data_IF_257711279813
#
_entry.id   IF_257711279813
#
_cell.length_a   1.000
_cell.length_b   1.000
_cell.length_c   1.000
_cell.angle_alpha   90.00
_cell.angle_beta   90.00
_cell.angle_gamma   90.00
#
_symmetry.space_group_name_H-M   'P 1'
#
loop_
_entity.id
_entity.type
_entity.pdbx_description
1 polymer ?
#
# COMPACT_ATOMS: atom_id res chain seq x y z
N UNK A 1 -36.17 -25.89 -5.18
CA UNK A 1 -35.05 -26.53 -4.46
C UNK A 1 -33.98 -25.55 -5.12
N UNK A 2 -33.08 -24.75 -4.41
CA UNK A 2 -32.36 -24.04 -4.77
C UNK A 2 -31.42 -24.59 -5.27
N UNK A 3 -30.35 -23.81 -6.05
CA UNK A 3 -29.33 -24.15 -7.15
C UNK A 3 -28.01 -24.59 -5.93
N UNK A 4 -27.94 -24.34 -4.54
CA UNK A 4 -27.69 -24.35 -3.62
C UNK A 4 -27.90 -25.83 -2.94
N UNK A 5 -29.24 -26.17 -2.83
CA UNK A 5 -29.17 -27.18 -1.92
C UNK A 5 -29.18 -28.20 -3.02
N UNK A 6 -29.24 -28.15 -4.24
CA UNK A 6 -28.92 -29.50 -5.54
C UNK A 6 -27.39 -29.61 -5.25
N UNK A 7 -26.60 -28.40 -4.95
CA UNK A 7 -24.75 -28.65 -4.92
C UNK A 7 -24.59 -29.22 -3.76
N UNK A 8 -25.14 -29.11 -2.89
CA UNK A 8 -24.78 -29.48 -1.21
C UNK A 8 -25.32 -31.16 -1.18
N UNK A 9 -26.53 -31.32 -1.70
CA UNK A 9 -26.58 -33.06 -1.88
C UNK A 9 -26.41 -34.07 -3.14
N UNK A 10 -25.45 -33.21 -3.64
CA UNK A 10 -24.76 -33.62 -4.98
C UNK A 10 -23.27 -33.96 -3.94
N UNK A 11 -22.82 -33.23 -3.06
CA UNK A 11 -21.45 -33.39 -2.22
C UNK A 11 -21.84 -34.63 -0.76
N UNK A 12 -22.87 -34.55 -0.26
CA UNK A 12 -23.15 -35.33 0.53
C UNK A 12 -23.90 -37.07 0.13
N UNK A 13 -24.72 -36.65 -1.08
CA UNK A 13 -24.77 -38.59 -1.55
C UNK A 13 -23.40 -39.08 -2.30
N UNK A 14 -22.57 -38.48 -2.79
CA UNK A 14 -21.37 -38.99 -3.26
C UNK A 14 -20.20 -39.24 -2.23
N UNK A 15 -20.79 -38.84 -0.62
CA UNK A 15 -19.64 -38.19 0.24
C UNK A 15 -18.69 -38.28 0.13
N UNK A 16 -18.15 -36.66 -0.93
CA UNK A 16 -17.12 -35.88 -0.93
C UNK A 16 -16.73 -35.06 0.20
N UNK A 17 -15.72 -35.13 0.94
CA UNK A 17 -15.15 -34.29 1.64
C UNK A 17 -15.63 -32.69 0.49
N UNK A 18 -15.82 -31.55 1.63
CA UNK A 18 -16.11 -30.23 0.96
C UNK A 18 -14.99 -29.61 1.90
N UNK A 19 -13.49 -29.24 0.94
CA UNK A 19 -13.02 -28.05 1.71
C UNK A 19 -12.93 -26.84 2.11
N UNK A 20 -13.58 -26.45 0.84
CA UNK A 20 -14.40 -24.98 0.95
C UNK A 20 -15.45 -24.79 0.34
N UNK A 21 -15.96 -23.99 1.40
CA UNK A 21 -17.53 -23.78 1.14
C UNK A 21 -17.21 -22.17 0.53
N UNK A 22 -17.92 -21.72 -0.73
CA UNK A 22 -18.59 -19.92 -0.89
C UNK A 22 -19.92 -20.39 -1.20
N UNK A 23 -20.47 -19.11 -0.82
CA UNK A 23 -21.53 -18.76 -0.76
C UNK A 23 -21.72 -17.34 -1.14
N UNK A 24 -22.50 -17.08 -2.74
CA UNK A 24 -22.66 -15.70 -2.96
C UNK A 24 -24.23 -15.51 -3.18
N UNK A 25 -24.55 -14.97 -2.04
CA UNK A 25 -26.07 -14.35 -2.37
C UNK A 25 -26.01 -13.04 -2.75
N UNK A 26 -26.23 -12.78 -3.93
CA UNK A 26 -26.59 -11.38 -4.43
C UNK A 26 -28.51 -10.95 -4.37
N UNK A 27 -28.92 -9.98 -3.61
CA UNK A 27 -29.96 -9.70 -3.28
C UNK A 27 -30.48 -10.44 -1.97
N UNK A 28 -30.21 -10.08 -0.64
CA UNK A 28 -30.78 -10.61 0.36
C UNK A 28 -31.96 -10.35 0.80
N UNK A 29 -32.51 -11.48 1.05
CA UNK A 29 -33.72 -11.67 1.65
C UNK A 29 -33.97 -11.82 2.74
N UNK A 30 -34.74 -11.37 3.90
CA UNK A 30 -34.46 -11.88 5.31
C UNK A 30 -35.13 -13.12 5.41
N UNK A 31 -35.94 -13.43 4.92
CA UNK A 31 -36.26 -15.06 3.82
C UNK A 31 -35.33 -16.02 3.84
N UNK A 32 -34.17 -16.13 3.51
CA UNK A 32 -33.01 -16.57 2.92
C UNK A 32 -32.39 -16.63 4.21
N UNK A 33 -32.23 -16.09 5.38
CA UNK A 33 -31.51 -16.15 6.96
C UNK A 33 -31.32 -17.75 6.69
N UNK A 34 -32.87 -18.24 7.27
CA UNK A 34 -32.76 -20.03 7.91
C UNK A 34 -32.09 -20.41 6.44
N UNK A 35 -31.93 -20.43 5.35
CA UNK A 35 -31.22 -21.54 4.39
C UNK A 35 -30.35 -21.20 4.29
N UNK A 36 -29.67 -20.47 4.57
CA UNK A 36 -28.19 -19.66 4.61
C UNK A 36 -27.79 -20.50 6.08
N UNK A 37 -28.38 -20.38 7.01
CA UNK A 37 -28.07 -21.43 7.95
C UNK A 37 -28.08 -22.61 7.83
N UNK A 38 -28.67 -22.87 7.62
CA UNK A 38 -28.48 -24.93 6.93
C UNK A 38 -28.22 -25.03 5.97
N UNK A 39 -27.93 -24.22 4.98
CA UNK A 39 -26.23 -24.93 4.44
C UNK A 39 -25.37 -24.76 5.00
N UNK A 40 -24.93 -23.78 5.77
CA UNK A 40 -23.58 -23.67 6.75
C UNK A 40 -23.34 -24.62 7.56
N UNK A 41 -24.60 -25.15 8.36
CA UNK A 41 -24.79 -26.50 9.31
C UNK A 41 -24.28 -27.69 8.22
N UNK A 42 -25.04 -27.62 6.88
CA UNK A 42 -24.69 -28.85 6.66
C UNK A 42 -23.01 -28.40 5.71
N UNK A 43 -22.15 -27.99 5.64
CA UNK A 43 -21.16 -27.54 5.31
C UNK A 43 -20.34 -28.00 6.06
N UNK A 44 -20.65 -27.42 7.59
CA UNK A 44 -19.34 -27.66 8.75
C UNK A 44 -19.51 -28.81 9.13
N UNK A 45 -21.08 -29.87 8.79
CA UNK A 45 -21.24 -31.48 9.07
C UNK A 45 -20.20 -32.19 8.42
N UNK A 46 -20.40 -31.34 7.13
CA UNK A 46 -18.92 -32.28 6.14
C UNK A 46 -17.65 -31.93 6.14
N UNK A 47 -17.12 -31.14 7.17
CA UNK A 47 -16.07 -31.40 7.33
C UNK A 47 -15.14 -29.80 6.58
N UNK A 48 -16.07 -28.98 6.54
CA UNK A 48 -15.19 -27.47 6.01
C UNK A 48 -14.46 -26.67 6.36
N UNK A 49 -13.49 -26.26 6.43
CA UNK A 49 -12.51 -26.06 7.11
C UNK A 49 -12.68 -24.39 6.86
N UNK A 50 -12.94 -23.93 5.24
CA UNK A 50 -12.65 -22.38 4.83
C UNK A 50 -14.47 -22.51 4.41
N UNK A 51 -14.74 -21.20 4.60
CA UNK A 51 -16.41 -20.39 4.74
C UNK A 51 -16.09 -19.89 4.03
N UNK A 52 -16.49 -19.12 2.94
CA UNK A 52 -16.37 -17.60 2.77
C UNK A 52 -18.33 -17.35 2.13
N UNK A 53 -18.65 -16.24 2.89
CA UNK A 53 -19.90 -15.81 2.49
C UNK A 53 -19.78 -14.60 1.77
N UNK A 54 -20.56 -14.17 1.05
CA UNK A 54 -20.91 -12.95 0.44
C UNK A 54 -22.32 -12.74 0.17
N UNK A 55 -22.48 -11.39 1.15
CA UNK A 55 -24.06 -11.40 0.88
C UNK A 55 -23.89 -10.01 0.35
N UNK A 56 -24.84 -9.36 -0.86
CA UNK A 56 -25.09 -8.30 -0.92
C UNK A 56 -26.50 -7.45 -1.14
N UNK A 57 -26.61 -6.40 -0.55
CA UNK A 57 -27.58 -5.80 -0.54
C UNK A 57 -28.14 -4.47 -1.49
N UNK A 58 -28.76 -4.51 -1.98
CA UNK A 58 -29.68 -3.31 -2.84
C UNK A 58 -29.34 -2.04 -2.74
N UNK A 59 -28.24 -1.34 -3.10
CA UNK A 59 -28.38 0.34 -2.11
C UNK A 59 -29.40 1.38 -1.77
N UNK A 60 -30.59 0.65 -2.45
CA UNK A 60 -31.71 1.68 -2.68
C UNK A 60 -32.79 1.33 -1.31
N UNK A 61 -32.69 -0.10 -1.07
CA UNK A 61 -33.01 -0.72 0.22
C UNK A 61 -32.07 -0.46 1.53
N UNK A 62 -31.29 -0.15 1.47
CA UNK A 62 -29.98 -0.03 2.31
C UNK A 62 -30.16 2.12 2.80
N UNK A 63 -31.18 2.63 2.18
CA UNK A 63 -31.13 3.95 2.01
C UNK A 63 -32.62 3.95 2.84
N UNK A 64 -33.98 3.32 2.84
CA UNK A 64 -34.28 3.11 2.65
C UNK A 64 -35.66 2.52 4.78
N UNK A 65 -34.29 1.68 4.55
CA UNK A 65 -35.00 0.91 5.76
C UNK A 65 -34.14 0.92 6.96
N UNK A 66 -32.79 1.56 6.65
CA UNK A 66 -31.40 1.42 7.42
C UNK A 66 -30.88 0.23 7.70
N UNK A 67 -29.92 0.39 8.30
CA UNK A 67 -28.49 -0.69 8.42
C UNK A 67 -29.17 -1.85 9.75
N UNK A 68 -29.93 -3.26 9.15
CA UNK A 68 -30.01 -4.40 9.33
C UNK A 68 -29.03 -5.23 9.06
N UNK A 69 -27.76 -5.73 9.55
CA UNK A 69 -27.70 -6.75 8.86
C UNK A 69 -28.67 -7.71 8.79
N UNK A 70 -28.11 -8.64 7.23
CA UNK A 70 -28.72 -9.95 7.12
C UNK A 70 -28.78 -11.13 8.76
N UNK A 71 -27.69 -10.21 10.00
CA UNK A 71 -27.59 -11.04 11.33
C UNK A 71 -29.04 -12.07 11.82
N UNK A 72 -28.98 -12.74 11.34
CA UNK A 72 -29.83 -13.98 11.88
C UNK A 72 -29.23 -15.48 11.77
N UNK A 73 -27.93 -15.17 11.08
CA UNK A 73 -27.20 -16.22 10.43
C UNK A 73 -26.74 -16.69 11.76
N UNK A 74 -27.18 -17.70 12.50
CA UNK A 74 -27.06 -18.60 13.36
C UNK A 74 -25.41 -19.58 13.21
N UNK A 75 -24.50 -18.40 13.72
CA UNK A 75 -22.59 -19.32 13.51
C UNK A 75 -22.18 -20.16 14.48
N UNK A 76 -23.09 -20.48 15.35
CA UNK A 76 -22.99 -21.74 16.39
C UNK A 76 -22.51 -22.81 16.19
N UNK A 77 -22.61 -23.32 15.16
CA UNK A 77 -21.71 -25.03 14.93
C UNK A 77 -20.15 -24.28 13.73
N UNK A 78 -20.01 -22.91 13.92
CA UNK A 78 -18.28 -22.81 13.21
C UNK A 78 -17.49 -22.73 13.54
N UNK A 79 -16.99 -23.71 15.06
CA UNK A 79 -16.02 -23.32 15.55
C UNK A 79 -14.56 -23.91 15.12
N UNK A 80 -14.85 -24.62 14.00
CA UNK A 80 -13.32 -24.46 13.17
C UNK A 80 -13.16 -23.63 11.89
N UNK A 81 -14.07 -22.49 11.91
CA UNK A 81 -13.65 -21.96 10.61
C UNK A 81 -12.74 -21.06 10.88
N UNK A 82 -11.34 -21.33 9.52
CA UNK A 82 -10.22 -20.17 9.52
C UNK A 82 -10.71 -19.20 8.53
N UNK A 83 -11.45 -18.88 7.78
CA UNK A 83 -11.72 -17.45 6.62
C UNK A 83 -13.31 -17.10 7.16
N UNK A 84 -12.95 -16.15 7.03
CA UNK A 84 -14.41 -15.56 7.32
C UNK A 84 -13.98 -13.49 6.05
N UNK A 85 -15.44 -14.24 5.14
CA UNK A 85 -15.37 -12.79 4.29
C UNK A 85 -17.26 -12.29 4.66
N UNK A 86 -16.48 -10.83 4.56
CA UNK A 86 -18.15 -10.13 5.34
C UNK A 86 -17.91 -8.74 4.22
N UNK A 87 -19.34 -8.84 3.60
CA UNK A 87 -20.00 -7.45 2.50
C UNK A 87 -20.72 -7.24 2.65
N UNK A 88 -20.86 -5.39 3.19
CA UNK A 88 -22.09 -4.80 2.80
C UNK A 88 -22.90 -5.11 4.42
N UNK A 89 -21.93 -5.14 5.38
CA UNK A 89 -22.04 -5.84 6.79
C UNK A 89 -21.97 -4.50 7.06
N UNK A 90 -23.37 -3.75 8.39
CA UNK A 90 -23.47 -2.89 8.88
C UNK A 90 -23.30 -3.59 10.23
N UNK A 91 -21.41 -3.44 10.59
CA UNK A 91 -21.03 -4.44 11.48
C UNK A 91 -20.61 -3.24 12.55
N UNK A 92 -21.12 -3.41 13.75
CA UNK A 92 -20.83 -2.89 15.10
C UNK A 92 -19.48 -3.93 16.08
N UNK A 93 -18.91 -2.83 16.18
CA UNK A 93 -17.81 -3.46 17.44
C UNK A 93 -18.56 -4.85 18.14
N UNK A 94 -19.35 -4.82 18.98
CA UNK A 94 -20.03 -5.66 19.77
C UNK A 94 -20.23 -6.29 18.55
N UNK A 95 -20.63 -6.73 17.46
CA UNK A 95 -20.84 -7.82 16.31
C UNK A 95 -19.41 -8.87 16.26
N UNK A 96 -18.41 -8.19 16.25
CA UNK A 96 -17.39 -8.49 15.43
C UNK A 96 -16.66 -9.30 17.15
N UNK A 97 -17.10 -8.88 18.23
CA UNK A 97 -16.40 -9.57 19.85
C UNK A 97 -16.68 -10.92 19.57
N UNK A 98 -18.15 -10.95 19.56
CA UNK A 98 -19.28 -12.22 18.80
C UNK A 98 -18.35 -12.93 17.91
N UNK A 99 -18.12 -12.39 16.93
CA UNK A 99 -17.47 -13.69 15.76
C UNK A 99 -16.58 -14.14 16.02
N UNK A 100 -15.52 -13.31 16.99
CA UNK A 100 -14.05 -13.82 17.54
C UNK A 100 -14.38 -14.82 18.91
N UNK A 101 -15.34 -14.39 19.03
CA UNK A 101 -15.38 -15.47 20.28
C UNK A 101 -16.11 -17.04 20.01
N UNK A 102 -16.63 -16.81 18.83
CA UNK A 102 -17.19 -17.93 18.32
C UNK A 102 -16.76 -18.99 17.30
N UNK A 103 -15.28 -17.92 16.90
CA UNK A 103 -14.04 -18.16 15.98
C UNK A 103 -13.09 -18.60 16.57
N UNK A 104 -12.64 -19.66 17.26
CA UNK A 104 -11.03 -19.23 17.84
C UNK A 104 -10.02 -19.69 16.95
N UNK A 105 -10.51 -20.11 15.80
CA UNK A 105 -9.36 -20.95 14.62
C UNK A 105 -9.59 -19.47 13.61
N UNK A 106 -9.94 -18.61 13.68
CA UNK A 106 -9.92 -17.69 12.57
C UNK A 106 -8.39 -16.91 12.41
N UNK A 107 -8.14 -17.12 11.15
CA UNK A 107 -6.94 -16.91 10.41
C UNK A 107 -7.02 -15.69 9.56
N UNK A 108 -7.94 -16.01 8.81
CA UNK A 108 -8.36 -14.67 7.90
C UNK A 108 -9.38 -13.75 7.78
N UNK A 109 -9.79 -12.80 7.86
CA UNK A 109 -10.56 -12.27 7.96
C UNK A 109 -10.73 -11.17 6.84
N UNK A 110 -11.25 -11.04 5.92
CA UNK A 110 -12.25 -9.58 4.64
C UNK A 110 -13.41 -9.31 4.99
N UNK A 111 -13.28 -8.00 5.01
CA UNK A 111 -14.37 -6.74 4.82
C UNK A 111 -14.37 -6.12 4.24
N UNK A 112 -15.72 -5.91 3.44
CA UNK A 112 -16.20 -5.01 2.39
C UNK A 112 -17.27 -3.54 2.88
N UNK A 113 -17.09 -2.52 3.02
CA UNK A 113 -18.31 -1.43 2.53
C UNK A 113 -18.53 -1.44 4.26
N UNK A 114 -17.91 -1.48 5.40
CA UNK A 114 -17.83 -0.75 6.84
C UNK A 114 -18.30 0.86 6.99
N UNK A 115 -19.30 0.99 7.92
CA UNK A 115 -19.81 2.34 7.91
C UNK A 115 -19.25 3.40 9.33
N UNK A 116 -18.10 2.68 10.07
CA UNK A 116 -17.35 3.87 11.36
C UNK A 116 -16.19 3.35 11.81
N UNK A 117 -16.12 2.79 12.67
CA UNK A 117 -15.20 2.25 13.85
C UNK A 117 -15.07 0.96 13.82
N UNK A 118 -13.84 0.65 13.57
CA UNK A 118 -13.27 -0.92 13.98
C UNK A 118 -13.03 -2.23 14.64
N UNK A 119 -12.96 -1.85 16.08
CA UNK A 119 -11.98 -3.09 17.43
C UNK A 119 -11.73 -4.39 16.92
N UNK A 120 -10.40 -5.02 16.45
CA UNK A 120 -10.48 -6.63 16.38
C UNK A 120 -9.40 -6.65 17.12
N UNK A 121 -9.68 -8.18 18.12
CA UNK A 121 -9.21 -8.70 18.93
C UNK A 121 -9.30 -10.14 18.75
N UNK A 122 -7.90 -10.88 17.73
CA UNK A 122 -7.56 -11.85 17.93
C UNK A 122 -6.47 -12.69 17.84
N UNK A 123 -6.17 -13.55 18.90
CA UNK A 123 -5.11 -14.60 18.93
C UNK A 123 -4.28 -15.15 17.79
N UNK A 124 -5.29 -15.77 16.47
CA UNK A 124 -5.04 -16.51 15.66
C UNK A 124 -4.76 -15.86 14.22
N UNK A 125 -5.21 -14.47 14.26
CA UNK A 125 -5.48 -13.84 13.42
C UNK A 125 -4.38 -13.71 12.36
N UNK A 126 -4.14 -13.78 11.26
CA UNK A 126 -3.06 -13.85 10.44
C UNK A 126 -2.93 -12.76 9.15
N UNK A 127 -4.62 -12.75 8.94
CA UNK A 127 -4.32 -11.74 7.56
C UNK A 127 -5.76 -10.96 8.07
N UNK A 128 -5.77 -9.57 7.48
CA UNK A 128 -7.36 -8.75 7.77
C UNK A 128 -6.65 -8.00 6.20
N UNK A 129 -8.36 -8.30 5.72
CA UNK A 129 -8.15 -7.13 4.57
C UNK A 129 -9.44 -6.53 4.60
N UNK A 130 -9.36 -5.04 4.64
CA UNK A 130 -10.76 -4.08 4.37
C UNK A 130 -10.26 -3.53 3.14
N UNK A 131 -11.59 -3.71 2.02
CA UNK A 131 -11.74 -3.02 0.79
C UNK A 131 -12.78 -2.13 0.43
N UNK A 132 -12.67 -0.78 0.20
CA UNK A 132 -14.06 -0.09 -0.10
C UNK A 132 -14.56 0.17 1.25
N UNK A 133 -14.17 0.17 2.29
CA UNK A 133 -14.27 0.74 3.59
C UNK A 133 -14.28 2.31 3.92
N UNK A 134 -14.67 3.28 3.08
CA UNK A 134 -14.25 4.44 3.29
C UNK A 134 -15.03 5.11 4.63
N UNK A 135 -15.63 4.83 5.03
CA UNK A 135 -16.50 5.62 6.08
C UNK A 135 -15.63 5.15 7.72
N UNK A 136 -14.33 4.07 7.40
CA UNK A 136 -14.19 4.19 8.53
C UNK A 136 -13.21 5.37 8.67
N UNK A 137 -13.20 5.66 9.83
CA UNK A 137 -12.54 6.71 10.48
C UNK A 137 -11.46 5.88 11.03
N UNK A 138 -11.35 5.09 11.98
CA UNK A 138 -10.38 4.37 12.78
C UNK A 138 -10.50 2.79 13.09
N UNK A 139 -9.38 2.27 13.13
CA UNK A 139 -9.63 0.40 13.29
C UNK A 139 -8.24 0.81 14.12
N UNK A 140 -8.46 -0.48 14.91
CA UNK A 140 -8.13 -0.92 16.04
C UNK A 140 -7.76 -2.60 16.11
N UNK A 141 -6.04 -2.55 15.90
CA UNK A 141 -6.32 -4.42 15.98
C UNK A 141 -5.22 -4.39 17.16
N UNK A 142 -5.51 -5.46 17.75
CA UNK A 142 -4.63 -6.46 18.74
C UNK A 142 -4.90 -7.86 18.28
N UNK A 143 -3.76 -7.93 17.52
CA UNK A 143 -3.94 -9.39 16.91
C UNK A 143 -2.19 -9.55 16.75
N UNK A 144 -1.90 -10.37 18.08
CA UNK A 144 -0.16 -11.17 17.91
C UNK A 144 0.14 -11.98 17.19
N UNK A 145 -0.43 -13.00 16.08
CA UNK A 145 -0.45 -13.70 15.34
C UNK A 145 -0.67 -13.43 14.05
N UNK A 146 -0.72 -11.56 13.52
CA UNK A 146 -1.11 -11.29 12.55
C UNK A 146 0.54 -11.21 11.49
N UNK A 147 0.29 -11.15 10.32
CA UNK A 147 1.41 -11.31 9.41
C UNK A 147 0.86 -11.03 8.18
N UNK A 148 -0.20 -10.12 8.03
CA UNK A 148 -0.73 -9.34 6.97
C UNK A 148 -1.83 -8.70 6.94
N UNK A 149 -1.79 -7.28 7.01
CA UNK A 149 -2.51 -6.53 7.14
C UNK A 149 -2.92 -5.49 4.93
N UNK A 150 -4.22 -5.81 5.29
CA UNK A 150 -4.40 -5.18 3.88
C UNK A 150 -5.75 -4.12 3.82
N UNK A 151 -5.13 -2.59 3.52
CA UNK A 151 -6.08 -1.62 3.36
C UNK A 151 -6.63 -1.18 2.01
N UNK A 152 -7.67 -1.05 1.97
CA UNK A 152 -8.06 -0.48 0.14
C UNK A 152 -9.31 -0.01 0.45
N UNK A 153 -9.09 1.77 -0.09
CA UNK A 153 -10.32 2.71 0.02
C UNK A 153 -9.95 3.49 -1.02
N UNK A 154 -10.73 5.16 -0.61
CA UNK A 154 -10.20 6.36 -1.23
C UNK A 154 -9.73 6.77 0.08
N UNK A 155 -10.38 6.91 1.55
CA UNK A 155 -9.53 7.26 2.64
C UNK A 155 -8.40 7.27 3.49
N UNK A 156 -7.74 7.92 4.09
CA UNK A 156 -7.12 7.44 5.23
C UNK A 156 -7.69 7.69 6.35
N UNK A 157 -7.89 5.85 7.08
CA UNK A 157 -8.29 5.60 8.50
C UNK A 157 -6.96 6.03 9.49
N UNK A 158 -7.63 6.25 10.59
CA UNK A 158 -6.34 6.24 11.79
C UNK A 158 -6.32 4.50 12.38
N UNK A 159 -5.13 4.78 12.13
CA UNK A 159 -4.90 2.86 12.45
C UNK A 159 -3.58 2.94 13.52
N UNK A 160 -4.57 1.84 14.97
CA UNK A 160 -3.64 1.77 16.09
C UNK A 160 -3.54 -0.05 15.74
N UNK A 161 -1.94 -0.26 16.17
CA UNK A 161 -1.88 -1.60 16.26
C UNK A 161 -1.46 -1.67 18.05
N UNK A 162 -2.33 -2.71 18.86
CA UNK A 162 -1.69 -2.56 20.35
C UNK A 162 -0.53 -3.80 20.38
N UNK A 163 -0.40 -5.05 19.96
CA UNK A 163 0.42 -6.36 20.04
C UNK A 163 0.88 -6.68 18.51
N UNK A 164 0.76 -6.02 17.71
CA UNK A 164 1.18 -6.37 16.44
C UNK A 164 3.05 -6.78 16.39
N UNK A 165 3.20 -7.83 15.24
CA UNK A 165 4.19 -8.66 15.15
C UNK A 165 5.21 -7.35 14.78
N UNK A 166 6.59 -6.91 14.54
CA UNK A 166 7.30 -6.18 13.78
C UNK A 166 7.75 -6.54 12.24
N UNK A 167 7.51 -8.08 11.85
CA UNK A 167 7.28 -8.50 10.85
C UNK A 167 5.91 -8.28 9.90
N UNK A 168 4.70 -7.79 10.63
CA UNK A 168 3.73 -7.85 9.68
C UNK A 168 4.08 -6.95 8.31
N UNK A 169 3.35 -7.69 7.46
CA UNK A 169 3.35 -6.66 6.06
C UNK A 169 1.89 -5.93 5.75
N UNK A 170 2.19 -4.69 5.66
CA UNK A 170 1.38 -3.56 5.61
C UNK A 170 0.97 -3.34 4.09
N UNK A 171 -0.22 -3.37 3.73
CA UNK A 171 -0.42 -2.97 1.92
C UNK A 171 -1.68 -2.15 2.01
N UNK A 172 -1.37 -1.10 1.76
CA UNK A 172 -2.16 0.26 1.77
C UNK A 172 -2.54 0.49 0.17
N UNK A 173 -3.35 0.45 -0.11
CA UNK A 173 -4.11 0.68 -1.51
C UNK A 173 -5.06 1.73 -1.16
N UNK A 174 -4.77 3.22 -1.83
CA UNK A 174 -5.83 4.41 -1.54
C UNK A 174 -5.80 5.46 -2.78
N UNK A 175 -6.40 6.00 -2.89
CA UNK A 175 -6.71 7.21 -3.81
C UNK A 175 -6.97 8.28 -3.55
N UNK A 176 -6.45 9.62 -3.25
CA UNK A 176 -7.18 11.14 -2.80
C UNK A 176 -8.69 11.42 -3.49
N UNK A 177 -9.65 11.38 -2.51
CA UNK A 177 -11.47 11.70 -2.81
C UNK A 177 -11.37 13.35 -3.27
N UNK A 178 -10.32 14.03 -2.91
CA UNK A 178 -9.83 15.52 -3.70
C UNK A 178 -9.51 15.74 -5.02
N UNK A 179 -10.59 16.62 -5.13
CA UNK A 179 -10.21 17.17 -6.94
C UNK A 179 -8.76 17.65 -6.61
N UNK A 180 -8.14 18.18 -5.24
CA UNK A 180 -6.81 18.63 -4.93
C UNK A 180 -5.97 17.92 -4.16
N UNK A 181 -4.82 17.81 -4.37
CA UNK A 181 -4.07 16.89 -3.65
C UNK A 181 -2.85 17.99 -3.67
N UNK A 182 -2.87 18.98 -2.26
CA UNK A 182 -1.49 19.59 -2.04
C UNK A 182 -1.03 19.13 -1.21
N UNK A 183 0.32 20.03 -0.01
CA UNK A 183 0.92 19.69 0.53
C UNK A 183 0.63 19.49 1.98
N UNK A 184 -0.67 19.80 1.88
CA UNK A 184 -1.28 18.85 3.43
C UNK A 184 -1.43 17.65 3.33
N UNK A 185 -1.81 17.33 2.18
CA UNK A 185 -1.78 16.14 2.24
C UNK A 185 -1.13 14.43 1.96
N UNK A 186 0.20 15.29 1.73
CA UNK A 186 1.18 14.59 1.57
C UNK A 186 1.94 14.44 3.04
N UNK A 187 1.38 15.22 3.77
CA UNK A 187 1.87 15.73 5.58
C UNK A 187 1.05 14.96 5.93
N UNK A 188 -0.04 14.37 5.62
CA UNK A 188 -1.30 13.77 6.37
C UNK A 188 -1.12 12.19 5.81
N UNK A 189 -0.55 11.90 4.75
CA UNK A 189 -0.05 10.81 4.07
C UNK A 189 1.36 10.06 4.71
N UNK A 190 2.31 11.27 5.42
CA UNK A 190 3.73 10.80 6.08
C UNK A 190 2.77 10.53 7.25
N UNK A 191 2.30 11.33 7.72
CA UNK A 191 2.14 11.12 9.12
C UNK A 191 1.26 9.62 9.54
N UNK A 192 0.21 9.13 8.74
CA UNK A 192 -0.31 7.86 8.92
C UNK A 192 0.95 6.76 8.37
N UNK A 193 1.56 6.80 7.63
CA UNK A 193 2.73 5.92 7.53
C UNK A 193 3.64 6.04 8.43
N UNK A 194 3.76 7.14 9.44
CA UNK A 194 4.56 7.20 10.65
C UNK A 194 4.19 6.48 11.76
N UNK A 195 2.44 5.41 11.84
CA UNK A 195 2.36 5.28 12.92
C UNK A 195 2.88 3.65 12.91
N UNK A 196 3.36 3.52 11.77
CA UNK A 196 3.80 1.50 12.58
C UNK A 196 5.13 1.60 11.63
N UNK A 197 6.01 0.83 12.66
CA UNK A 197 7.50 0.44 12.20
C UNK A 197 7.65 -0.29 11.81
N UNK A 198 6.55 -1.23 11.16
CA UNK A 198 6.19 -2.42 9.91
C UNK A 198 6.80 -2.28 9.29
N UNK A 199 6.64 -3.29 8.00
CA UNK A 199 7.08 -3.05 6.85
C UNK A 199 5.99 -2.81 5.87
N UNK A 200 6.00 -1.58 4.73
CA UNK A 200 5.08 -0.86 3.90
C UNK A 200 5.15 -1.21 2.82
N UNK A 201 4.09 -1.88 1.94
CA UNK A 201 3.49 -1.87 1.16
C UNK A 201 2.42 -0.60 0.46
N UNK A 202 3.03 0.33 -0.17
CA UNK A 202 1.92 1.56 -0.80
C UNK A 202 1.62 1.49 -1.87
N UNK A 203 0.53 1.45 -2.18
CA UNK A 203 -0.30 1.81 -3.51
C UNK A 203 -0.90 2.77 -3.70
N UNK A 204 -0.94 3.81 -4.19
CA UNK A 204 -1.27 4.96 -4.72
C UNK A 204 -2.00 5.11 -6.07
N UNK A 205 -3.50 5.67 -5.89
CA UNK A 205 -4.29 5.54 -7.12
C UNK A 205 -4.43 7.54 -7.44
N UNK A 206 -3.98 7.90 -8.33
CA UNK A 206 -4.21 9.16 -8.79
C UNK A 206 -5.38 8.86 -9.10
N UNK A 207 -6.50 10.27 -9.66
CA UNK A 207 -7.31 9.94 -9.94
C UNK A 207 -8.26 11.89 -10.44
N UNK A 208 -8.12 12.36 -11.69
CA UNK A 208 -7.88 13.92 -12.06
C UNK A 208 -7.86 14.77 -10.84
N UNK A 209 -6.72 14.61 -10.23
CA UNK A 209 -6.28 15.77 -9.14
C UNK A 209 -5.41 16.46 -9.63
N UNK A 210 -5.71 17.68 -9.54
CA UNK A 210 -4.66 18.68 -9.35
C UNK A 210 -3.54 18.64 -8.40
N UNK A 211 -2.39 18.37 -9.00
CA UNK A 211 -1.17 18.09 -7.66
C UNK A 211 -0.35 19.37 -7.59
N UNK A 212 0.04 19.89 -6.33
CA UNK A 212 0.49 20.89 -6.24
C UNK A 212 1.73 20.23 -4.60
N UNK A 213 2.60 20.65 -4.35
CA UNK A 213 3.53 20.49 -3.59
C UNK A 213 4.60 21.33 -3.03
N UNK A 214 4.66 22.31 -1.86
CA UNK A 214 5.49 23.35 -1.68
C UNK A 214 5.87 22.97 -0.13
N UNK A 215 7.07 22.83 -0.09
CA UNK A 215 7.22 22.46 1.36
C UNK A 215 7.27 23.99 2.56
N UNK A 216 7.29 24.83 1.92
CA UNK A 216 7.12 26.16 2.52
C UNK A 216 5.46 25.98 3.57
N UNK A 217 4.80 26.11 2.81
CA UNK A 217 3.45 25.83 2.77
C UNK A 217 3.11 24.60 4.10
N UNK A 218 4.04 23.50 4.32
CA UNK A 218 4.03 23.27 5.59
C UNK A 218 4.39 23.56 7.21
N UNK A 219 3.35 23.21 7.77
CA UNK A 219 3.41 24.22 8.97
C UNK A 219 4.93 23.30 9.89
N UNK A 220 4.41 24.05 11.38
CA UNK A 220 5.77 23.54 11.89
C UNK A 220 5.53 22.06 12.76
N UNK A 221 4.41 21.17 12.68
CA UNK A 221 4.12 20.22 13.52
C UNK A 221 4.15 19.14 12.02
N UNK A 222 5.70 19.17 11.34
CA UNK A 222 6.27 17.94 10.53
C UNK A 222 6.07 16.53 11.18
N UNK A 223 5.52 15.10 10.53
CA UNK A 223 5.69 14.34 11.15
C UNK A 223 6.97 13.75 11.20
N UNK A 224 7.28 12.81 12.25
CA UNK A 224 8.37 11.72 11.88
C UNK A 224 8.80 11.56 10.38
N UNK A 225 9.88 11.10 10.59
CA UNK A 225 10.43 10.79 8.87
C UNK A 225 10.07 8.70 9.16
N UNK A 226 9.48 8.60 7.80
CA UNK A 226 8.96 7.18 7.52
C UNK A 226 9.52 6.81 6.46
N UNK A 227 9.92 5.32 6.56
CA UNK A 227 10.59 5.01 5.25
C UNK A 227 9.70 3.55 5.12
N UNK A 228 9.49 3.66 3.86
CA UNK A 228 8.33 2.79 2.97
C UNK A 228 8.85 1.37 2.36
N UNK A 229 8.90 0.46 2.33
CA UNK A 229 9.27 -0.70 1.87
C UNK A 229 8.92 -0.70 0.27
N UNK A 230 7.69 -0.16 -0.24
CA UNK A 230 7.60 -0.31 -1.50
C UNK A 230 6.41 0.80 -1.68
N UNK A 231 6.46 1.71 -2.52
CA UNK A 231 5.85 2.58 -3.56
C UNK A 231 5.11 2.11 -4.83
N UNK A 232 4.33 1.50 -4.71
CA UNK A 232 3.72 1.69 -6.22
C UNK A 232 2.33 2.87 -6.53
N UNK A 233 2.63 3.46 -7.91
CA UNK A 233 2.21 4.71 -8.53
C UNK A 233 1.14 4.08 -9.49
N UNK A 234 0.05 4.61 -9.85
CA UNK A 234 -1.28 3.74 -10.47
C UNK A 234 -2.15 4.51 -11.04
N UNK A 235 -2.52 4.62 -12.26
CA UNK A 235 -3.57 5.46 -12.65
C UNK A 235 -4.76 4.54 -13.30
N UNK A 236 -5.89 4.36 -13.03
CA UNK A 236 -7.00 3.78 -14.02
C UNK A 236 -7.29 4.74 -15.20
N UNK A 237 -7.80 6.10 -15.28
CA UNK A 237 -8.84 6.96 -15.82
C UNK A 237 -8.00 8.00 -16.26
N UNK A 238 -7.72 8.80 -17.50
CA UNK A 238 -7.08 9.92 -18.21
C UNK A 238 -7.85 11.19 -18.02
N UNK A 239 -6.92 12.01 -17.30
CA UNK A 239 -6.93 13.48 -17.95
C UNK A 239 -5.66 14.00 -17.80
N UNK A 240 -5.51 15.05 -18.61
CA UNK A 240 -4.66 16.52 -18.63
C UNK A 240 -3.61 16.98 -17.24
N UNK A 241 -2.12 17.65 -17.85
CA UNK A 241 -1.43 18.54 -17.14
C UNK A 241 -1.87 18.42 -15.90
N UNK A 242 -1.12 17.24 -14.88
CA UNK A 242 -0.73 17.08 -13.83
C UNK A 242 0.86 17.88 -13.01
N UNK A 243 1.10 18.27 -12.38
CA UNK A 243 2.19 18.72 -12.10
C UNK A 243 3.16 17.36 -11.36
N UNK A 244 3.53 16.70 -12.19
CA UNK A 244 4.26 15.78 -12.07
C UNK A 244 5.29 15.92 -11.10
N UNK A 245 5.99 16.94 -11.39
CA UNK A 245 7.15 17.63 -10.74
C UNK A 245 7.42 17.30 -9.19
N UNK A 246 5.93 18.38 -8.53
CA UNK A 246 5.36 18.64 -7.71
C UNK A 246 5.06 16.93 -7.08
N UNK A 247 4.30 16.11 -7.67
CA UNK A 247 4.02 14.58 -7.83
C UNK A 247 5.04 14.33 -6.75
N UNK A 248 6.01 14.09 -7.74
CA UNK A 248 7.84 13.33 -7.20
C UNK A 248 8.01 14.28 -5.86
N UNK A 249 7.94 15.23 -5.57
CA UNK A 249 8.74 15.76 -5.17
C UNK A 249 7.63 15.52 -3.56
N UNK A 250 6.20 15.80 -3.35
CA UNK A 250 5.84 15.08 -2.44
C UNK A 250 6.02 13.69 -1.95
N UNK A 251 6.13 12.92 -2.84
CA UNK A 251 5.71 11.53 -2.88
C UNK A 251 7.32 11.09 -2.01
N UNK A 252 8.21 11.83 -2.58
CA UNK A 252 9.68 11.31 -2.06
C UNK A 252 9.99 11.96 -0.95
N UNK A 253 9.19 12.96 -0.66
CA UNK A 253 9.43 13.76 0.66
C UNK A 253 8.58 12.88 1.59
N UNK A 254 7.51 12.71 1.49
CA UNK A 254 6.13 11.78 2.13
C UNK A 254 6.72 10.47 2.78
N UNK A 255 6.78 9.79 2.01
CA UNK A 255 7.45 8.37 1.59
C UNK A 255 8.80 7.70 2.54
N UNK A 256 10.01 8.35 1.41
CA UNK A 256 10.90 7.77 1.66
C UNK A 256 11.43 6.18 0.91
N UNK A 257 10.99 5.89 -0.21
CA UNK A 257 10.35 4.39 -0.39
C UNK A 257 11.92 3.66 -1.01
N UNK A 258 12.05 2.69 -0.23
CA UNK A 258 13.25 2.03 -1.09
C UNK A 258 13.06 1.78 -2.16
N UNK A 259 11.82 1.23 -2.60
CA UNK A 259 11.60 1.11 -4.25
C UNK A 259 10.20 2.07 -4.84
N UNK A 260 10.53 2.25 -5.64
CA UNK A 260 9.21 2.72 -6.81
C UNK A 260 8.71 2.20 -7.83
N UNK A 261 7.59 1.67 -7.88
CA UNK A 261 7.28 1.25 -8.98
C UNK A 261 5.99 1.72 -10.04
N UNK A 262 5.92 1.57 -10.86
CA UNK A 262 5.36 2.40 -11.84
C UNK A 262 4.57 1.58 -13.24
N UNK A 263 4.31 1.55 -13.16
CA UNK A 263 3.42 0.14 -15.19
C UNK A 263 3.47 1.52 -16.11
N UNK A 264 3.59 0.77 -16.94
CA UNK A 264 3.56 2.16 -18.58
C UNK A 264 2.47 1.65 -18.85
N UNK A 265 1.48 1.50 -18.24
CA UNK A 265 -0.05 1.27 -19.02
C UNK A 265 -0.85 2.62 -19.12
N UNK A 266 -0.44 3.96 -18.81
CA UNK A 266 -0.86 5.25 -19.53
C UNK A 266 0.16 5.90 -19.67
N UNK A 267 -0.81 7.17 -20.06
CA UNK A 267 0.40 8.37 -20.09
C UNK A 267 0.58 9.28 -19.08
N UNK A 268 -0.25 9.44 -17.63
CA UNK A 268 -0.22 9.58 -16.71
C UNK A 268 1.67 8.46 -15.88
N UNK A 269 1.29 7.52 -16.40
CA UNK A 269 2.28 6.88 -15.66
C UNK A 269 3.87 6.64 -16.35
N UNK A 270 4.06 7.08 -17.65
CA UNK A 270 5.09 7.09 -19.20
C UNK A 270 5.23 8.43 -18.10
N UNK A 271 4.24 9.31 -18.14
CA UNK A 271 5.22 10.73 -17.78
C UNK A 271 5.94 11.22 -16.21
N UNK A 272 5.12 10.09 -15.57
CA UNK A 272 5.38 9.76 -13.70
C UNK A 272 7.13 9.57 -14.44
N UNK A 273 6.73 8.63 -14.47
CA UNK A 273 8.02 7.62 -14.90
C UNK A 273 9.20 8.57 -15.41
N UNK A 274 9.25 9.52 -16.66
CA UNK A 274 10.12 10.48 -17.31
C UNK A 274 10.50 11.65 -15.79
N UNK A 275 9.27 11.87 -15.34
CA UNK A 275 9.97 13.01 -14.16
C UNK A 275 10.96 12.06 -13.11
N UNK A 276 10.30 11.11 -12.45
CA UNK A 276 10.75 10.37 -11.56
C UNK A 276 12.32 10.24 -12.08
N UNK A 277 13.07 9.42 -13.29
CA UNK A 277 14.02 8.83 -13.58
C UNK A 277 14.80 10.58 -13.89
N UNK A 278 14.48 11.50 -14.25
CA UNK A 278 14.50 13.14 -14.28
C UNK A 278 15.05 13.27 -12.97
N UNK A 279 14.31 13.81 -12.05
CA UNK A 279 14.97 13.81 -10.74
C UNK A 279 16.08 13.17 -9.59
N UNK A 280 15.61 11.38 -10.48
CA UNK A 280 16.57 10.97 -9.62
C UNK A 280 17.72 10.38 -10.26
N UNK A 281 17.62 9.99 -11.14
CA UNK A 281 18.71 9.69 -12.37
C UNK A 281 19.83 11.00 -12.50
N UNK A 282 19.34 12.22 -12.98
CA UNK A 282 19.92 13.10 -13.17
C UNK A 282 20.73 13.89 -12.07
N UNK A 283 20.29 13.41 -10.71
CA UNK A 283 21.02 14.27 -9.82
C UNK A 283 22.53 13.65 -9.81
N UNK A 284 22.98 12.57 -10.68
CA UNK A 284 24.53 12.03 -10.75
C UNK A 284 24.94 12.84 -11.78
N UNK A 285 24.59 14.03 -13.10
CA UNK A 285 25.37 14.37 -13.83
C UNK A 285 24.95 15.87 -13.34
N UNK A 286 24.41 16.75 -12.70
CA UNK A 286 24.28 18.06 -11.81
C UNK A 286 24.96 17.96 -11.05
N UNK A 287 25.67 17.12 -10.00
CA UNK A 287 26.56 17.28 -9.55
C UNK A 287 28.00 16.90 -9.49
N UNK A 288 28.66 17.25 -11.00
CA UNK A 288 29.72 17.08 -11.49
C UNK A 288 30.24 15.90 -11.99
N UNK A 289 29.65 15.25 -13.03
CA UNK A 289 30.24 14.52 -14.12
C UNK A 289 29.65 15.31 -15.45
N UNK A 290 30.43 15.83 -16.12
CA UNK A 290 30.74 16.10 -17.17
C UNK A 290 30.80 14.95 -18.04
N UNK A 291 30.25 14.40 -18.77
CA UNK A 291 30.44 13.45 -19.91
C UNK A 291 31.86 13.74 -20.94
N UNK A 292 32.39 14.69 -20.41
CA UNK A 292 33.57 15.72 -21.07
C UNK A 292 34.90 15.20 -20.94
N UNK A 293 35.89 14.94 -20.96
CA UNK A 293 37.50 14.54 -20.89
C UNK A 293 37.71 13.77 -19.64
N UNK A 294 37.75 12.44 -19.77
CA UNK A 294 38.56 11.20 -19.65
C UNK A 294 38.82 10.33 -20.83
N UNK A 295 38.84 10.52 -21.79
CA UNK A 295 39.89 9.92 -22.61
C UNK A 295 40.95 9.75 -22.59
N UNK A 296 41.82 9.22 -21.32
CA UNK A 296 43.49 8.96 -21.22
C UNK A 296 43.38 7.13 -21.30
N UNK A 297 43.95 7.35 -22.81
CA UNK A 297 44.20 5.95 -22.95
C UNK A 297 45.24 5.57 -22.37
N UNK A 298 45.03 4.38 -21.30
CA UNK A 298 46.09 3.53 -21.44
C UNK A 298 45.69 2.26 -21.95
N UNK A 299 46.31 2.35 -22.56
CA UNK A 299 46.56 1.03 -23.41
C UNK A 299 47.03 -0.26 -22.40
N UNK A 300 46.17 -1.35 -21.79
CA UNK A 300 47.17 -2.19 -21.44
C UNK A 300 46.20 -3.96 -22.07
N UNK A 301 46.93 -4.42 -22.72
CA UNK A 301 45.97 -5.33 -23.64
C UNK A 301 46.55 -6.44 -22.72
N UNK A 302 44.97 -7.23 -22.09
CA UNK A 302 45.23 -8.51 -22.00
C UNK A 302 44.50 -9.40 -22.53
N UNK A 303 44.16 -10.87 -22.95
CA UNK A 303 42.89 -11.35 -23.27
C UNK A 303 42.71 -12.70 -22.13
N UNK A 304 41.20 -12.84 -22.45
CA UNK A 304 40.22 -13.79 -21.44
C UNK A 304 39.89 -13.17 -20.48
N UNK A 305 39.01 -12.97 -20.32
CA UNK A 305 38.04 -13.16 -18.77
C UNK A 305 36.07 -12.88 -19.15
N UNK A 306 35.80 -13.73 -18.71
CA UNK A 306 34.32 -14.04 -19.25
C UNK A 306 33.16 -13.08 -17.64
N UNK A 307 32.75 -12.17 -18.67
CA UNK A 307 31.71 -11.71 -17.11
C UNK A 307 30.88 -12.13 -16.41
N UNK A 308 31.53 -12.68 -15.15
CA UNK A 308 29.95 -12.99 -14.62
C UNK A 308 30.55 -11.67 -13.52
N UNK A 309 30.00 -10.21 -13.60
CA UNK A 309 30.17 -9.15 -12.82
C UNK A 309 28.54 -8.44 -12.38
N UNK A 310 28.53 -9.21 -11.10
CA UNK A 310 27.17 -8.05 -10.42
C UNK A 310 28.22 -6.34 -10.02
N UNK A 311 27.81 -5.50 -10.63
CA UNK A 311 28.27 -4.33 -10.47
C UNK A 311 28.51 -3.49 -8.89
N UNK A 312 29.46 -3.57 -9.03
CA UNK A 312 30.38 -2.85 -7.46
C UNK A 312 29.83 -1.40 -7.45
N UNK A 313 29.49 -0.89 -6.64
CA UNK A 313 29.37 0.70 -5.68
C UNK A 313 30.51 1.54 -6.17
N UNK A 314 30.75 2.58 -6.31
CA UNK A 314 31.59 4.20 -6.05
C UNK A 314 31.07 5.21 -7.08
N UNK A 315 31.09 6.31 -6.46
CA UNK A 315 31.31 7.21 -5.13
C UNK A 315 30.00 7.83 -4.35
N UNK A 316 30.31 8.04 -3.63
CA UNK A 316 29.72 8.97 -2.24
C UNK A 316 29.40 10.14 -3.27
N UNK A 317 28.13 10.87 -3.26
CA UNK A 317 27.67 12.20 -3.29
C UNK A 317 28.41 12.79 -2.43
N UNK A 318 29.25 13.90 -2.89
CA UNK A 318 30.13 14.67 -2.44
C UNK A 318 29.09 15.87 -1.85
N UNK A 319 28.40 15.69 -0.49
CA UNK A 319 27.35 16.12 -0.08
C UNK A 319 27.37 17.57 0.17
N UNK A 320 28.13 18.57 0.57
CA UNK A 320 27.92 19.79 1.36
C UNK A 320 27.43 20.53 0.83
N UNK A 321 26.68 20.59 -0.50
CA UNK A 321 26.03 22.02 -0.68
C UNK A 321 24.81 21.30 -1.63
N UNK A 322 23.73 20.67 -0.92
CA UNK A 322 22.54 20.94 -2.16
C UNK A 322 21.93 22.12 -1.26
N UNK A 323 21.98 23.67 -2.71
CA UNK A 323 21.39 24.50 -2.13
C UNK A 323 19.95 24.33 -2.60
N UNK A 324 19.16 23.56 -2.09
CA UNK A 324 17.32 24.10 -2.28
C UNK A 324 17.03 23.80 -1.38
N UNK A 325 17.58 24.08 -0.16
CA UNK A 325 16.46 24.85 1.15
C UNK A 325 17.32 25.93 2.24
N UNK A 326 18.00 26.97 1.21
CA UNK A 326 19.12 28.15 1.75
C UNK A 326 18.14 28.59 3.07
N UNK A 327 17.02 29.04 2.85
CA UNK A 327 16.10 29.64 3.81
C UNK A 327 14.99 28.67 4.21
N UNK A 328 15.08 27.24 4.10
CA UNK A 328 14.01 26.61 4.47
C UNK A 328 14.08 25.99 6.08
N UNK A 329 12.62 26.19 6.40
CA UNK A 329 12.79 25.24 8.06
C UNK A 329 13.00 23.54 7.89
N UNK A 330 12.23 23.35 6.39
CA UNK A 330 12.18 22.00 6.33
C UNK A 330 13.42 21.17 5.16
N UNK A 331 13.48 20.33 5.35
CA UNK A 331 14.54 19.82 4.91
C UNK A 331 13.76 18.97 3.45
N UNK A 332 14.43 19.66 2.02
CA UNK A 332 13.74 18.61 0.98
C UNK A 332 14.50 17.09 0.65
N UNK A 333 13.69 16.21 -0.25
CA UNK A 333 14.08 14.68 -0.03
C UNK A 333 15.77 14.74 -0.54
N UNK A 334 16.22 15.52 -1.57
CA UNK A 334 17.98 15.60 -1.68
C UNK A 334 18.50 15.52 -0.87
N UNK A 335 18.46 15.76 0.50
CA UNK A 335 19.12 16.09 1.19
C UNK A 335 19.30 14.70 2.23
N UNK A 336 18.35 13.83 2.16
CA UNK A 336 18.33 12.03 2.51
C UNK A 336 18.60 11.40 1.11
N UNK A 337 18.49 11.42 0.22
CA UNK A 337 18.98 10.46 -1.19
C UNK A 337 20.37 10.35 -1.03
N UNK A 338 20.45 9.13 -1.27
CA UNK A 338 22.06 9.01 -1.51
C UNK A 338 21.99 8.39 -2.70
N UNK A 339 21.42 7.71 -3.20
CA UNK A 339 21.48 7.40 -4.64
C UNK A 339 20.13 6.55 -5.09
N UNK A 340 20.33 6.64 -6.52
CA UNK A 340 18.92 6.13 -7.12
C UNK A 340 19.55 4.93 -8.25
N UNK A 341 18.82 3.97 -8.73
CA UNK A 341 18.98 2.80 -9.71
C UNK A 341 17.46 2.28 -10.44
N UNK A 342 17.61 2.33 -11.50
CA UNK A 342 16.79 1.07 -12.70
C UNK A 342 16.89 -0.28 -11.48
N UNK A 343 16.06 -0.78 -11.03
CA UNK A 343 16.65 -2.34 -10.28
C UNK A 343 16.11 -3.54 -11.53
N UNK A 344 14.40 -2.93 -11.73
CA UNK A 344 13.81 -4.14 -12.72
C UNK A 344 13.09 -3.16 -13.80
N UNK A 345 12.80 -3.16 -15.29
CA UNK A 345 12.39 -2.97 -16.44
C UNK A 345 11.53 -4.25 -17.14
N UNK A 346 10.60 -4.20 -17.88
CA UNK A 346 9.36 -5.11 -17.69
C UNK A 346 9.61 -5.37 -19.20
N UNK A 347 10.14 -6.43 -20.14
CA UNK A 347 9.74 -6.34 -21.00
C UNK A 347 10.97 -5.99 -22.38
N UNK A 348 12.39 -6.47 -21.84
CA UNK A 348 13.99 -6.22 -22.64
C UNK A 348 14.41 -7.39 -21.90
N UNK A 349 14.95 -8.32 -22.90
CA UNK A 349 15.86 -9.69 -23.00
C UNK A 349 17.27 -9.02 -22.54
N UNK A 350 17.64 -7.87 -23.10
CA UNK A 350 19.11 -7.30 -22.97
C UNK A 350 19.43 -6.25 -22.12
N UNK A 351 20.36 -6.48 -21.10
CA UNK A 351 20.61 -6.02 -20.26
C UNK A 351 21.91 -4.15 -20.67
N UNK A 352 21.83 -4.64 -21.87
CA UNK A 352 23.11 -3.44 -22.77
C UNK A 352 22.27 -2.07 -22.66
N UNK A 353 21.07 -1.56 -22.72
CA UNK A 353 20.37 -0.30 -23.12
C UNK A 353 20.30 0.45 -21.91
N UNK A 354 21.47 0.96 -21.22
CA UNK A 354 21.45 0.86 -19.88
C UNK A 354 21.94 3.01 -19.35
N UNK A 355 21.33 3.36 -20.68
CA UNK A 355 21.09 5.02 -20.62
C UNK A 355 19.64 5.06 -20.36
N UNK A 356 19.31 6.11 -18.78
CA UNK A 356 18.11 6.29 -18.98
C UNK A 356 17.03 7.11 -19.74
N UNK A 357 17.36 8.17 -20.72
CA UNK A 357 17.38 8.55 -21.76
C UNK A 357 16.82 7.86 -23.08
N UNK A 358 17.29 6.77 -23.59
CA UNK A 358 17.17 5.89 -24.18
C UNK A 358 16.15 4.84 -23.57
N UNK A 359 16.22 4.10 -22.55
CA UNK A 359 15.38 3.73 -21.98
C UNK A 359 13.62 4.46 -22.00
N UNK A 360 14.00 5.86 -21.68
CA UNK A 360 12.21 6.48 -21.57
C UNK A 360 12.01 6.68 -23.26
N UNK A 361 12.62 6.62 -24.30
CA UNK A 361 12.35 6.55 -25.72
C UNK A 361 11.72 5.63 -26.11
N UNK A 362 12.34 4.15 -25.49
CA UNK A 362 11.60 2.86 -25.60
C UNK A 362 10.49 2.45 -24.73
N UNK A 363 9.93 3.40 -23.97
CA UNK A 363 8.75 2.87 -23.00
C UNK A 363 7.60 2.40 -23.88
N UNK A 364 7.33 1.22 -24.19
CA UNK A 364 5.89 0.81 -24.63
C UNK A 364 5.12 0.48 -23.56
N UNK A 365 3.81 0.05 -24.03
CA UNK A 365 2.17 -0.19 -22.72
C UNK A 365 2.86 -1.44 -22.24
N UNK A 366 2.35 -1.72 -21.41
CA UNK A 366 2.72 -2.86 -20.73
C UNK A 366 3.44 -2.82 -20.09
N UNK A 367 4.75 -2.65 -19.89
CA UNK A 367 5.67 -2.96 -18.93
C UNK A 367 5.72 -2.40 -17.49
N UNK A 368 6.65 -2.39 -16.97
CA UNK A 368 6.79 -1.61 -15.13
C UNK A 368 8.04 -1.32 -15.17
N UNK A 369 8.40 -0.38 -14.53
CA UNK A 369 10.02 0.62 -13.85
C UNK A 369 9.91 0.01 -12.57
N UNK A 370 10.33 -0.29 -11.93
CA UNK A 370 11.20 -0.39 -10.57
C UNK A 370 12.30 0.39 -10.36
N UNK A 371 12.47 1.38 -9.75
CA UNK A 371 13.49 1.72 -9.00
C UNK A 371 13.89 1.59 -7.83
N UNK A 372 15.10 1.59 -7.39
CA UNK A 372 15.61 1.13 -5.94
C UNK A 372 16.22 3.01 -5.55
N UNK A 373 15.92 3.07 -4.34
CA UNK A 373 16.61 4.03 -3.65
C UNK A 373 17.43 3.89 -2.31
N UNK A 374 18.53 4.90 -2.24
CA UNK A 374 19.10 4.45 -0.93
C UNK A 374 18.87 6.14 -0.10
N UNK A 375 18.50 5.78 0.95
CA UNK A 375 18.46 6.75 2.06
C UNK A 375 19.51 7.24 3.00
N UNK A 376 19.86 8.23 3.53
CA UNK A 376 20.77 9.08 4.86
C UNK A 376 19.07 9.54 5.77
N UNK A 377 18.46 9.05 6.33
CA UNK A 377 17.33 9.09 7.09
C UNK A 377 18.06 10.54 8.28
N UNK A 378 18.98 9.37 8.81
CA UNK A 378 19.50 10.36 10.42
C UNK A 378 20.43 11.91 9.40
N UNK A 379 21.14 12.06 8.56
CA UNK A 379 20.87 13.17 8.02
C UNK A 379 19.72 14.39 8.32
N UNK A 380 18.37 13.68 8.01
CA UNK A 380 17.24 14.54 7.48
C UNK A 380 16.70 14.82 9.63
N UNK A 381 16.85 13.98 10.17
CA UNK A 381 16.65 14.05 11.38
C UNK A 381 17.31 14.71 12.25
N UNK A 382 18.60 15.58 11.76
CA UNK A 382 19.50 15.97 12.90
C UNK A 382 19.05 17.36 12.69
N UNK A 383 18.14 18.38 11.90
CA UNK A 383 17.61 19.84 11.23
C UNK A 383 16.90 19.83 12.16
N UNK A 384 16.29 21.38 12.68
CA UNK A 384 18.00 21.78 12.87
C UNK A 384 17.90 21.70 14.40
N UNK A 385 18.90 21.07 14.77
CA UNK A 385 19.16 21.08 16.51
C UNK A 385 19.47 22.98 16.50
N UNK A 386 18.53 23.44 17.04
CA UNK A 386 18.70 25.19 17.79
C UNK A 386 20.27 25.08 18.30
N UNK A 387 21.40 25.73 17.51
CA UNK A 387 22.23 26.53 18.18
C UNK A 387 21.77 27.32 18.92
N UNK A 388 21.63 27.39 20.20
CA UNK A 388 21.29 28.17 21.30
C UNK A 388 21.00 28.29 22.65
N UNK A 389 21.64 27.10 23.25
CA UNK A 389 22.40 26.85 24.46
C UNK A 389 23.31 28.47 24.87
N UNK A 390 22.31 29.70 25.03
CA UNK A 390 22.86 30.39 25.86
C UNK A 390 23.33 30.44 27.39
N UNK A 391 24.21 29.23 27.63
CA UNK A 391 24.81 29.16 28.79
C UNK A 391 26.18 29.54 29.03
N UNK A 392 26.68 30.74 29.20
CA UNK A 392 27.96 30.75 29.47
C UNK A 392 28.34 32.11 29.26
N UNK A 393 28.65 32.88 29.33
CA UNK A 393 29.95 34.24 29.61
C UNK A 393 28.92 35.39 30.26
N UNK A 394 29.29 35.77 31.57
CA UNK A 394 29.52 36.72 32.49
C UNK A 394 28.99 36.67 33.55
#
# INVERSE_FOLDING_TARGET
>A
MNVVDKSMQKFILKKLGIRRFKLFVTRFNPDLSGMIDGWMALALNNGVNEISITVTTNLRDFISNGPKLPCSINLTSCCDLKELHLTQCSITDDLLSVYFSRFPFLEDLAMFELLRTVRISAQRLRSIRFVWCDEIKMIQVDAPSLSKFEDKGFNIPDLIFYNAPYLVEIYHSFGPNYSKVVSAWFCELRKYLGVSTQRKFVTLYFNRNEVGFDLEELGVGIPPLVEVDHLKITYPNFTESIDYAALADGLLWSCHPKTITVPSNSTFEINCIKVLCEKLLILKILLGISPVNRLKRKEFMMPNYVPHTSFRWAPELDREDLSCCISGRIKCWHHGLKGAKIERFGGIKDEQLLHWNHLLESLTRGQEICLKLEWDLERIKGWPKLVGDYNQAS
#
